data_IF_555939461960
#
_entry.id   IF_555939461960
#
_cell.length_a   1.000
_cell.length_b   1.000
_cell.length_c   1.000
_cell.angle_alpha   90.00
_cell.angle_beta   90.00
_cell.angle_gamma   90.00
#
_symmetry.space_group_name_H-M   'P 1'
#
loop_
_entity.id
_entity.type
_entity.pdbx_description
1 polymer ?
#
# COMPACT_ATOMS: atom_id res chain seq x y z
N UNK A 1 -19.02 7.07 -16.44
CA UNK A 1 -17.97 6.65 -15.11
C UNK A 1 -18.84 5.68 -14.12
N UNK A 2 -17.87 5.01 -13.51
CA UNK A 2 -17.93 3.62 -12.68
C UNK A 2 -19.14 4.49 -11.58
N UNK A 3 -19.93 3.57 -10.78
CA UNK A 3 -20.38 3.93 -9.30
C UNK A 3 -19.42 3.48 -8.50
N UNK A 4 -19.88 4.16 -6.72
CA UNK A 4 -19.07 3.70 -6.27
C UNK A 4 -18.74 2.32 -6.04
N UNK A 5 -19.45 1.94 -5.74
CA UNK A 5 -19.93 0.34 -5.86
C UNK A 5 -19.32 -0.36 -6.80
N UNK A 6 -18.82 -0.18 -8.15
CA UNK A 6 -18.25 -1.18 -9.06
C UNK A 6 -16.40 -0.25 -8.86
N UNK A 7 -16.62 1.08 -8.42
CA UNK A 7 -14.60 1.59 -8.15
C UNK A 7 -14.09 0.66 -6.94
N UNK A 8 -14.91 0.30 -5.72
CA UNK A 8 -14.49 -0.51 -5.30
C UNK A 8 -14.26 -2.08 -5.38
N UNK A 9 -15.16 -2.32 -6.53
CA UNK A 9 -15.13 -3.32 -6.78
C UNK A 9 -14.11 -4.03 -7.60
N UNK A 10 -13.22 -2.89 -8.27
CA UNK A 10 -11.74 -2.71 -9.14
C UNK A 10 -10.97 -2.59 -8.41
N UNK A 11 -10.63 -2.13 -7.27
CA UNK A 11 -9.68 -2.20 -6.18
C UNK A 11 -9.88 -3.25 -5.35
N UNK A 12 -10.44 -3.97 -4.89
CA UNK A 12 -10.82 -5.07 -4.34
C UNK A 12 -9.78 -6.42 -5.57
N UNK A 13 -10.61 -6.70 -7.07
CA UNK A 13 -10.13 -7.05 -7.92
C UNK A 13 -8.75 -7.39 -7.96
N UNK A 14 -8.09 -5.71 -8.44
CA UNK A 14 -6.82 -5.57 -8.02
C UNK A 14 -5.91 -6.13 -6.76
N UNK A 15 -6.52 -6.09 -5.65
CA UNK A 15 -5.90 -6.39 -4.25
C UNK A 15 -5.68 -7.96 -4.60
N UNK A 16 -6.95 -8.70 -4.89
CA UNK A 16 -6.97 -10.21 -4.65
C UNK A 16 -5.95 -10.78 -6.01
N UNK A 17 -5.83 -9.90 -7.27
CA UNK A 17 -4.82 -10.55 -7.80
C UNK A 17 -2.98 -10.53 -7.52
N UNK A 18 -3.25 -9.47 -6.81
CA UNK A 18 -1.65 -9.30 -6.15
C UNK A 18 -1.33 -10.14 -5.00
N UNK A 19 -2.33 -10.61 -4.03
CA UNK A 19 -2.47 -11.51 -3.01
C UNK A 19 -2.27 -12.84 -3.69
N UNK A 20 -2.93 -13.33 -4.57
CA UNK A 20 -2.79 -14.20 -5.38
C UNK A 20 -1.77 -14.35 -6.32
N UNK A 21 -0.50 -13.79 -6.81
CA UNK A 21 0.15 -13.69 -7.55
C UNK A 21 -0.20 -13.52 -9.17
N UNK A 22 -1.18 -13.25 -9.09
CA UNK A 22 -1.95 -12.99 -10.55
C UNK A 22 -1.33 -11.38 -11.35
N UNK A 23 -0.17 -10.97 -11.54
CA UNK A 23 0.45 -9.45 -11.51
C UNK A 23 -0.44 -8.98 -13.04
N UNK A 24 0.03 -9.77 -14.08
CA UNK A 24 -1.01 -9.92 -15.18
C UNK A 24 -2.48 -8.96 -14.50
N UNK A 25 -3.30 -9.87 -14.00
CA UNK A 25 -4.46 -9.50 -13.52
C UNK A 25 -4.56 -8.67 -12.82
N UNK A 26 -3.84 -8.03 -11.85
CA UNK A 26 -3.36 -6.90 -11.17
C UNK A 26 -3.41 -5.80 -12.26
N UNK A 27 -2.27 -6.29 -12.90
CA UNK A 27 -2.05 -4.58 -13.89
C UNK A 27 -3.08 -4.55 -15.00
N UNK A 28 -4.11 -5.99 -15.43
CA UNK A 28 -4.87 -5.12 -16.50
C UNK A 28 -6.11 -4.24 -15.42
N UNK A 29 -6.06 -3.98 -14.21
CA UNK A 29 -7.31 -3.17 -13.75
C UNK A 29 -6.21 -1.63 -13.77
N UNK A 30 -5.34 -1.21 -14.46
CA UNK A 30 -4.51 -0.16 -14.08
C UNK A 30 -4.72 0.58 -16.09
N UNK A 31 -4.62 1.83 -16.06
CA UNK A 31 -4.37 2.84 -17.25
C UNK A 31 -2.97 2.79 -17.40
N UNK A 32 -2.06 1.42 -18.39
CA UNK A 32 -0.80 1.60 -18.31
C UNK A 32 -0.23 2.86 -18.52
N UNK A 33 -1.14 3.61 -19.53
CA UNK A 33 -0.32 4.60 -20.42
C UNK A 33 -0.40 6.18 -19.38
N UNK A 34 -1.57 5.77 -18.60
CA UNK A 34 -1.73 7.22 -17.72
C UNK A 34 -1.82 6.95 -16.05
N UNK A 35 -1.14 5.75 -15.72
CA UNK A 35 -1.35 5.68 -14.56
C UNK A 35 0.00 6.72 -13.79
N UNK A 36 -0.72 7.26 -12.93
CA UNK A 36 0.84 7.93 -12.02
C UNK A 36 0.24 7.77 -10.32
N UNK A 37 1.68 7.21 -9.65
CA UNK A 37 1.81 6.84 -8.39
C UNK A 37 2.45 7.89 -7.51
N UNK A 38 1.38 9.17 -7.22
CA UNK A 38 2.36 10.27 -6.36
C UNK A 38 3.21 9.26 -5.38
N UNK A 39 3.02 8.48 -4.65
CA UNK A 39 3.61 7.54 -3.93
C UNK A 39 4.97 7.06 -4.31
N UNK A 40 4.83 6.49 -5.16
CA UNK A 40 6.17 5.82 -5.65
C UNK A 40 7.00 6.91 -6.78
N UNK A 41 6.63 8.50 -7.09
CA UNK A 41 6.42 9.17 -8.14
C UNK A 41 6.94 8.71 -9.27
N UNK A 42 6.02 7.79 -9.95
CA UNK A 42 6.48 6.82 -10.91
C UNK A 42 5.11 6.04 -11.91
N UNK A 43 5.11 6.22 -13.11
CA UNK A 43 4.44 5.46 -13.91
C UNK A 43 4.32 3.55 -13.39
N UNK A 44 3.39 3.00 -14.05
CA UNK A 44 3.07 1.89 -13.49
C UNK A 44 4.29 0.42 -13.89
N UNK A 45 5.09 0.65 -15.21
CA UNK A 45 6.20 -0.27 -14.29
C UNK A 45 6.92 0.70 -13.96
N UNK A 46 7.48 1.63 -13.59
CA UNK A 46 8.10 2.40 -12.42
C UNK A 46 7.54 1.67 -11.01
N UNK A 47 6.47 1.71 -10.58
CA UNK A 47 5.61 1.47 -9.61
C UNK A 47 5.99 0.03 -8.96
N UNK A 48 6.19 -0.93 -10.11
CA UNK A 48 6.01 -2.48 -10.19
C UNK A 48 7.67 -2.93 -9.79
N UNK A 49 8.52 -2.24 -10.66
CA UNK A 49 10.05 -2.04 -9.89
C UNK A 49 10.27 -1.82 -8.31
N UNK A 50 9.43 -0.75 -7.94
CA UNK A 50 10.44 0.18 -6.74
C UNK A 50 9.37 -1.30 -5.67
N UNK A 51 8.12 -1.17 -5.89
CA UNK A 51 7.89 -2.59 -5.28
C UNK A 51 8.49 -4.24 -4.99
N UNK A 52 8.96 -4.37 -6.40
CA UNK A 52 10.19 -5.68 -5.92
C UNK A 52 11.06 -5.29 -5.30
N UNK A 53 11.23 -4.04 -5.34
CA UNK A 53 12.71 -3.29 -4.70
C UNK A 53 12.33 -3.85 -2.95
N UNK A 54 11.31 -3.32 -2.61
CA UNK A 54 10.72 -3.12 -1.20
C UNK A 54 10.97 -4.69 -0.60
N UNK A 55 10.46 -5.49 -1.34
CA UNK A 55 10.49 -6.96 -1.11
C UNK A 55 11.77 -7.66 -0.68
N UNK A 56 12.81 -6.84 -1.66
CA UNK A 56 13.58 -7.86 -1.58
C UNK A 56 15.17 -7.04 -0.14
N UNK A 57 14.38 -5.74 0.38
CA UNK A 57 15.33 -4.50 1.05
C UNK A 57 14.30 -4.37 1.93
N UNK A 58 13.35 -5.08 2.54
CA UNK A 58 12.02 -4.98 3.82
C UNK A 58 12.88 -4.68 4.82
N UNK A 59 12.07 -3.63 5.59
CA UNK A 59 13.05 -3.62 6.84
C UNK A 59 11.99 -4.47 8.12
N UNK A 60 10.94 -4.58 7.92
CA UNK A 60 9.93 -5.51 7.95
C UNK A 60 9.60 -6.57 7.78
N UNK A 61 9.87 -8.09 8.12
CA UNK A 61 9.26 -9.10 7.85
C UNK A 61 7.81 -9.58 8.86
N UNK A 62 7.32 -11.02 8.47
CA UNK A 62 6.32 -11.49 8.71
C UNK A 62 5.03 -10.54 9.18
N UNK A 63 4.55 -9.73 8.07
CA UNK A 63 3.54 -8.99 8.05
C UNK A 63 2.75 -9.35 7.53
N UNK A 64 1.08 -8.85 8.73
CA UNK A 64 -0.07 -9.28 8.52
C UNK A 64 -0.85 -7.88 8.10
N UNK A 65 -1.79 -8.11 7.68
CA UNK A 65 -3.05 -6.92 7.05
C UNK A 65 -4.10 -6.93 7.48
N UNK A 66 -5.09 -6.24 7.78
CA UNK A 66 -5.82 -6.23 8.72
C UNK A 66 -6.57 -4.70 7.86
N UNK A 67 -7.54 -5.24 7.02
CA UNK A 67 -8.29 -4.11 6.03
C UNK A 67 -9.62 -3.30 7.34
N UNK A 68 -9.36 -2.54 7.18
CA UNK A 68 -10.16 -2.01 8.34
C UNK A 68 -11.35 -1.12 7.98
N UNK A 69 -10.96 -0.50 6.87
CA UNK A 69 -12.21 0.36 5.99
C UNK A 69 -11.93 0.53 4.29
N UNK A 70 -12.77 0.01 3.09
CA UNK A 70 -12.57 0.30 1.78
C UNK A 70 -14.09 0.88 1.59
N UNK A 71 -13.35 2.49 1.49
CA UNK A 71 -14.86 3.48 0.85
C UNK A 71 -14.47 4.02 -0.31
N UNK A 72 -15.76 4.29 -1.02
CA UNK A 72 -15.87 5.10 -2.39
C UNK A 72 -16.15 6.58 -2.70
N UNK A 73 -16.15 7.42 -2.97
CA UNK A 73 -16.84 8.74 -3.91
C UNK A 73 -16.54 9.59 -4.61
N UNK A 74 -17.30 9.64 -5.64
CA UNK A 74 -16.92 9.94 -6.61
C UNK A 74 -16.40 8.90 -7.65
N UNK A 75 -14.85 9.73 -8.10
CA UNK A 75 -14.11 8.37 -8.72
C UNK A 75 -12.47 8.05 -7.72
N UNK A 76 -13.10 8.16 -6.64
CA UNK A 76 -11.78 7.86 -5.78
C UNK A 76 -12.36 6.62 -5.17
N UNK A 77 -11.47 5.69 -4.60
CA UNK A 77 -11.77 4.73 -3.39
C UNK A 77 -10.26 5.21 -2.59
N UNK A 78 -10.70 4.63 -1.31
CA UNK A 78 -9.79 4.98 -0.12
C UNK A 78 -9.60 3.39 0.89
N UNK A 79 -8.20 2.78 0.81
CA UNK A 79 -8.77 1.96 1.68
C UNK A 79 -7.34 2.50 3.03
N UNK A 80 -7.95 1.54 4.06
CA UNK A 80 -7.42 1.84 5.00
C UNK A 80 -6.96 0.44 5.75
N UNK A 81 -5.81 0.47 6.37
CA UNK A 81 -4.90 -0.91 6.45
C UNK A 81 -4.63 -1.11 8.06
N UNK A 82 -4.28 -1.79 8.25
CA UNK A 82 -3.49 -1.83 9.78
C UNK A 82 -2.32 -2.99 9.28
N UNK A 83 -1.20 -2.62 8.87
CA UNK A 83 -0.40 -3.46 9.20
C UNK A 83 0.48 -3.76 10.32
N UNK A 84 0.76 -5.03 10.74
CA UNK A 84 2.03 -5.75 11.45
C UNK A 84 2.69 -6.30 11.10
N UNK A 85 3.78 -6.21 11.65
CA UNK A 85 5.27 -6.57 10.78
C UNK A 85 6.39 -6.52 12.25
N UNK A 86 7.33 -7.80 12.27
CA UNK A 86 8.08 -8.09 12.90
C UNK A 86 9.33 -6.91 12.30
N UNK A 87 10.49 -6.22 13.35
CA UNK A 87 11.58 -5.04 13.05
C UNK A 87 12.62 -5.81 12.64
N UNK A 88 12.85 -6.12 11.32
CA UNK A 88 13.97 -6.88 11.26
C UNK A 88 15.05 -6.38 10.18
N UNK A 89 14.97 -5.85 9.85
CA UNK A 89 16.02 -4.76 9.26
C UNK A 89 16.20 -3.21 9.73
N UNK A 90 17.06 -2.34 9.01
CA UNK A 90 17.62 -1.45 9.86
C UNK A 90 15.98 -0.24 9.05
N UNK A 91 15.75 0.57 9.68
CA UNK A 91 14.83 1.23 8.83
C UNK A 91 14.73 2.95 9.99
N UNK A 92 14.97 3.97 8.76
CA UNK A 92 15.46 5.23 8.97
C UNK A 92 16.01 5.33 10.56
N UNK A 93 17.47 4.55 10.02
CA UNK A 93 18.88 4.55 10.84
C UNK A 93 18.61 3.92 11.71
N UNK A 94 17.42 3.07 12.22
CA UNK A 94 17.62 2.24 13.66
C UNK A 94 17.60 0.50 13.14
N UNK A 95 18.88 -0.22 13.80
CA UNK A 95 18.89 -1.49 13.84
C UNK A 95 17.76 -2.01 14.19
N UNK A 96 17.98 -2.90 13.42
CA UNK A 96 16.81 -4.32 13.76
C UNK A 96 16.68 -4.91 15.39
N UNK A 97 15.24 -4.69 15.86
CA UNK A 97 15.01 -4.45 17.04
C UNK A 97 14.26 -5.62 17.52
N UNK A 98 13.49 -6.48 16.52
CA UNK A 98 12.90 -8.12 16.61
C UNK A 98 11.60 -7.45 17.35
N UNK A 99 11.20 -5.90 17.40
CA UNK A 99 10.10 -6.00 18.08
C UNK A 99 8.94 -6.33 17.16
N UNK A 100 7.61 -6.65 17.32
CA UNK A 100 6.59 -6.05 16.73
C UNK A 100 6.12 -4.93 17.22
N UNK A 101 5.32 -4.33 15.99
CA UNK A 101 5.25 -3.20 15.37
C UNK A 101 3.69 -3.43 14.75
N UNK A 102 3.02 -2.29 15.32
CA UNK A 102 1.62 -2.18 14.44
C UNK A 102 1.77 -0.60 14.29
N UNK A 103 1.15 -0.97 12.50
CA UNK A 103 0.83 0.63 12.00
C UNK A 103 -0.23 0.98 10.74
N UNK A 104 -0.68 2.10 10.72
CA UNK A 104 -2.04 1.90 10.09
C UNK A 104 -1.45 2.72 8.53
N UNK A 105 -1.99 2.19 7.17
CA UNK A 105 -1.41 2.72 6.20
C UNK A 105 -3.05 3.09 5.15
N UNK A 106 -2.48 4.21 4.49
CA UNK A 106 -3.87 4.64 3.55
C UNK A 106 -3.18 4.56 2.41
N UNK A 107 -4.67 4.25 1.57
CA UNK A 107 -4.41 4.15 0.12
C UNK A 107 -5.40 5.37 -0.90
N UNK A 108 -5.15 5.34 -1.54
CA UNK A 108 -6.08 6.40 -2.33
C UNK A 108 -6.04 6.41 -3.94
N UNK A 109 -6.81 5.91 -4.71
CA UNK A 109 -6.74 5.23 -6.06
C UNK A 109 -7.94 6.18 -6.70
N UNK A 110 -7.34 6.99 -8.19
CA UNK A 110 -8.30 7.57 -8.95
C UNK A 110 -8.80 6.67 -9.99
N UNK A 111 -10.47 6.58 -9.98
CA UNK A 111 -10.39 5.57 -11.17
C UNK A 111 -11.15 6.32 -12.15
N UNK A 112 -10.90 6.13 -13.60
CA UNK A 112 -11.71 6.34 -15.10
C UNK A 112 -11.60 5.53 -16.17
N UNK A 113 -12.72 5.34 -16.40
CA UNK A 113 -13.07 4.27 -17.20
C UNK A 113 -12.51 3.17 -17.03
N UNK A 114 -13.23 2.33 -15.38
CA UNK A 114 -12.90 1.26 -15.20
C UNK A 114 -11.40 0.94 -15.08
N UNK A 115 -10.52 1.47 -14.83
CA UNK A 115 -8.77 1.99 -14.65
C UNK A 115 -9.01 2.70 -13.80
N UNK A 116 -7.74 1.71 -12.50
CA UNK A 116 -7.08 3.04 -12.07
C UNK A 116 -5.82 3.83 -12.69
N UNK A 117 -6.37 5.41 -12.25
CA UNK A 117 -5.48 6.07 -13.31
C UNK A 117 -4.48 7.34 -12.02
N UNK A 118 -4.90 6.94 -10.68
CA UNK A 118 -3.85 7.83 -10.14
C UNK A 118 -3.47 6.61 -8.70
N UNK A 119 -2.94 7.20 -8.09
CA UNK A 119 -2.48 6.76 -6.88
C UNK A 119 -1.91 7.68 -5.98
N UNK A 120 -2.20 7.77 -4.81
CA UNK A 120 -1.80 8.12 -3.16
C UNK A 120 -1.15 7.18 -1.99
N UNK A 121 -0.96 7.07 -1.38
CA UNK A 121 -0.49 6.73 -0.16
C UNK A 121 0.55 6.41 0.53
N UNK A 122 0.49 5.74 1.72
CA UNK A 122 1.79 5.15 2.48
C UNK A 122 1.48 5.33 3.67
N UNK A 123 2.39 5.09 4.76
CA UNK A 123 2.24 4.52 6.09
C UNK A 123 1.90 5.90 6.83
N UNK A 124 0.85 5.83 7.95
CA UNK A 124 0.39 7.37 8.75
C UNK A 124 1.41 6.88 9.84
N UNK A 125 1.63 8.02 10.71
CA UNK A 125 2.31 7.97 12.33
C UNK A 125 3.10 7.50 12.06
N UNK A 126 4.15 8.33 10.73
CA UNK A 126 5.85 7.18 10.83
C UNK A 126 6.80 8.11 12.14
N UNK A 127 6.22 9.19 12.54
CA UNK A 127 6.62 10.02 13.88
C UNK A 127 6.80 8.50 15.23
N UNK A 128 5.19 8.38 15.29
CA UNK A 128 5.47 7.46 16.27
C UNK A 128 6.04 6.33 15.93
N UNK A 129 6.12 5.52 14.80
CA UNK A 129 6.81 4.02 14.64
C UNK A 129 8.13 4.42 15.14
N UNK A 130 8.59 5.73 14.24
CA UNK A 130 10.18 5.77 14.37
C UNK A 130 10.36 5.81 16.16
N UNK A 131 9.31 6.68 16.56
CA UNK A 131 9.34 6.79 18.09
C UNK A 131 9.71 5.46 19.03
N UNK A 132 9.34 4.39 19.00
CA UNK A 132 8.27 3.03 19.45
C UNK A 132 9.56 2.13 18.99
N UNK A 133 10.24 2.11 17.70
CA UNK A 133 11.63 1.51 17.16
C UNK A 133 13.16 2.42 18.11
N UNK A 134 13.14 3.44 18.34
CA UNK A 134 13.97 4.29 18.08
C UNK A 134 14.26 3.98 20.23
N UNK A 135 13.22 4.38 20.26
CA UNK A 135 12.96 4.51 22.36
C UNK A 135 13.10 2.92 22.72
N UNK A 136 12.51 2.06 22.02
CA UNK A 136 12.20 0.96 22.77
C UNK A 136 10.64 0.94 23.74
N UNK A 137 10.26 1.89 23.68
CA UNK A 137 8.77 2.65 23.89
C UNK A 137 7.80 2.38 23.22
N UNK A 138 6.47 1.46 23.73
CA UNK A 138 5.50 1.26 22.56
C UNK A 138 4.12 1.41 23.98
N UNK A 139 4.07 2.67 23.94
CA UNK A 139 2.89 3.59 24.17
C UNK A 139 1.41 3.30 23.21
#
# INVERSE_FOLDING_TARGET
MGTPEQNKALVRRFIECLDSGDVAGAAACFDAERYYSHAHRADLAGTWEQMKGRRRANPFSESSYERLALVADGDRVVQHVRVSSTHTGTFLGVPATGRRVSVDQLEIWRIENDKIVEHWGGLVEMARLYDELDRGDSR
#
